data_IF_448696984968
#
_entry.id   IF_448696984968
#
_cell.length_a   1.000
_cell.length_b   1.000
_cell.length_c   1.000
_cell.angle_alpha   90.00
_cell.angle_beta   90.00
_cell.angle_gamma   90.00
#
_symmetry.space_group_name_H-M   'P 1'
#
loop_
_entity.id
_entity.type
_entity.pdbx_description
1 polymer ?
#
# COMPACT_ATOMS: atom_id res chain seq x y z
N UNK A 1 -8.77 -34.20 11.29
CA UNK A 1 -7.99 -32.58 11.76
C UNK A 1 -8.38 -32.34 10.48
N UNK A 2 -9.57 -31.11 10.82
CA UNK A 2 -9.10 -30.06 9.27
C UNK A 2 -8.75 -29.47 8.90
N UNK A 3 -7.90 -28.83 8.23
CA UNK A 3 -7.06 -28.04 8.12
C UNK A 3 -8.02 -26.64 7.16
N UNK A 4 -7.54 -25.69 8.35
CA UNK A 4 -8.67 -24.27 8.44
C UNK A 4 -7.79 -23.86 6.79
N UNK A 5 -8.63 -23.77 6.05
CA UNK A 5 -8.91 -22.88 4.81
C UNK A 5 -7.98 -21.51 4.98
N UNK A 6 -6.76 -21.09 4.41
CA UNK A 6 -6.70 -19.56 4.40
C UNK A 6 -6.84 -19.22 2.80
N UNK A 7 -7.29 -18.17 3.01
CA UNK A 7 -7.59 -17.21 1.70
C UNK A 7 -6.58 -15.60 1.65
N UNK A 8 -5.83 -15.88 0.56
CA UNK A 8 -5.01 -14.83 0.75
C UNK A 8 -5.25 -13.75 -0.08
N UNK A 9 -5.63 -12.78 0.33
CA UNK A 9 -6.00 -11.19 -0.56
C UNK A 9 -4.56 -9.87 -0.27
N UNK A 10 -4.73 -9.14 -1.23
CA UNK A 10 -3.76 -8.27 -1.40
C UNK A 10 -4.38 -6.88 -0.81
N UNK A 11 -3.68 -6.21 -0.02
CA UNK A 11 -3.73 -5.00 0.60
C UNK A 11 -4.61 -4.04 -0.28
N UNK A 12 -3.94 -4.18 -2.02
CA UNK A 12 -4.54 -2.96 -2.92
C UNK A 12 -5.79 -3.64 -2.95
N UNK A 13 -6.20 -4.82 -3.01
CA UNK A 13 -7.45 -5.60 -3.96
C UNK A 13 -8.26 -5.10 -2.52
N UNK A 14 -8.06 -5.21 -1.55
CA UNK A 14 -9.24 -5.46 -0.61
C UNK A 14 -9.68 -3.96 -0.47
N UNK A 15 -8.63 -2.88 -0.56
CA UNK A 15 -9.09 -1.91 -0.55
C UNK A 15 -9.77 -0.74 -1.45
N UNK A 16 -9.22 -1.44 -2.87
CA UNK A 16 -9.83 -1.25 -4.01
C UNK A 16 -11.74 -1.76 -4.23
N UNK A 17 -11.86 -2.60 -3.27
CA UNK A 17 -13.11 -3.32 -3.05
C UNK A 17 -14.00 -2.36 -2.11
N UNK A 18 -13.33 -2.03 -1.09
CA UNK A 18 -14.09 -1.73 -0.45
C UNK A 18 -14.27 -0.10 -0.19
N UNK A 19 -13.30 0.55 -1.27
CA UNK A 19 -13.43 1.76 -1.74
C UNK A 19 -14.07 2.29 -3.09
N UNK A 20 -14.75 1.01 -3.53
CA UNK A 20 -15.09 1.15 -4.79
C UNK A 20 -16.44 2.13 -4.94
N UNK A 21 -16.44 3.14 -5.37
CA UNK A 21 -17.80 4.04 -5.38
C UNK A 21 -18.20 3.74 -6.79
N UNK A 22 -19.50 3.33 -7.05
CA UNK A 22 -20.22 3.99 -7.99
C UNK A 22 -19.50 3.04 -9.05
N UNK A 23 -18.80 3.12 -9.76
CA UNK A 23 -18.84 2.26 -11.07
C UNK A 23 -17.71 2.19 -11.60
N UNK A 24 -17.59 1.66 -12.49
CA UNK A 24 -17.21 0.87 -13.94
C UNK A 24 -15.95 1.82 -14.43
N UNK A 25 -16.55 3.34 -14.15
CA UNK A 25 -15.23 4.24 -14.40
C UNK A 25 -14.43 4.24 -14.47
N UNK A 26 -13.78 3.39 -13.06
CA UNK A 26 -11.93 3.41 -12.47
C UNK A 26 -11.36 2.70 -13.66
N UNK A 27 -12.47 1.89 -14.68
CA UNK A 27 -12.15 0.87 -15.83
C UNK A 27 -10.74 2.04 -16.98
N UNK A 28 -11.38 3.28 -17.01
CA UNK A 28 -10.94 3.79 -17.93
C UNK A 28 -9.24 4.02 -17.62
N UNK A 29 -8.85 4.27 -16.45
CA UNK A 29 -7.40 4.35 -16.24
C UNK A 29 -7.08 3.00 -16.28
N UNK A 30 -7.54 1.67 -16.12
CA UNK A 30 -6.61 0.86 -16.27
C UNK A 30 -6.29 0.30 -17.78
N UNK A 31 -6.23 1.00 -18.69
CA UNK A 31 -5.11 1.10 -19.83
C UNK A 31 -4.19 2.29 -19.89
N UNK A 32 -3.38 1.93 -18.83
CA UNK A 32 -2.34 2.49 -18.41
C UNK A 32 -1.11 2.06 -19.39
N UNK A 33 -0.33 2.35 -20.45
CA UNK A 33 0.32 2.46 -20.94
C UNK A 33 1.40 1.82 -20.31
N UNK A 34 2.38 0.94 -21.45
CA UNK A 34 3.45 0.52 -20.72
C UNK A 34 4.46 1.48 -20.20
N UNK A 35 4.73 2.55 -20.89
CA UNK A 35 5.37 3.10 -20.78
C UNK A 35 5.22 4.46 -19.51
N UNK A 36 3.72 4.66 -18.77
CA UNK A 36 3.60 5.23 -18.30
C UNK A 36 3.55 4.34 -17.10
N UNK A 37 3.64 3.01 -17.32
CA UNK A 37 3.87 1.46 -15.89
C UNK A 37 5.46 1.98 -15.56
N UNK A 38 6.46 2.28 -16.69
CA UNK A 38 7.66 1.97 -16.59
C UNK A 38 8.03 3.40 -16.16
N UNK A 39 7.62 4.44 -16.29
CA UNK A 39 8.23 6.17 -16.10
C UNK A 39 7.74 5.73 -14.29
N UNK A 40 6.65 5.28 -13.84
CA UNK A 40 6.23 4.91 -12.72
C UNK A 40 7.52 4.60 -11.34
N UNK A 41 7.90 3.33 -12.58
CA UNK A 41 8.66 2.35 -11.65
C UNK A 41 9.95 2.85 -11.48
N UNK A 42 10.64 4.05 -12.12
CA UNK A 42 11.70 4.53 -12.31
C UNK A 42 11.68 5.53 -11.36
N UNK A 43 10.38 6.08 -11.70
CA UNK A 43 10.27 7.09 -10.47
C UNK A 43 10.47 6.86 -8.88
N UNK A 44 9.43 5.81 -8.29
CA UNK A 44 9.73 4.58 -7.19
C UNK A 44 11.22 4.45 -6.83
N UNK A 45 11.64 4.04 -7.73
CA UNK A 45 13.31 4.00 -7.71
C UNK A 45 14.17 5.08 -7.35
N UNK A 46 13.70 6.22 -8.01
CA UNK A 46 14.52 7.25 -7.67
C UNK A 46 14.45 8.20 -6.39
N UNK A 47 13.31 8.37 -6.15
CA UNK A 47 12.67 8.45 -4.85
C UNK A 47 13.39 7.85 -3.74
N UNK A 48 13.31 6.59 -3.81
CA UNK A 48 13.46 5.61 -2.45
C UNK A 48 15.22 5.84 -3.02
N UNK A 49 16.33 6.11 -3.52
CA UNK A 49 17.41 5.89 -3.64
C UNK A 49 17.78 7.66 -2.89
N UNK A 50 17.22 8.17 -2.64
CA UNK A 50 16.97 9.90 -2.46
C UNK A 50 16.81 9.99 -0.63
N UNK A 51 16.55 8.88 -0.36
CA UNK A 51 16.14 8.70 1.07
C UNK A 51 17.36 8.37 1.72
N UNK A 52 17.27 8.89 3.14
CA UNK A 52 18.31 8.44 3.78
C UNK A 52 18.92 6.53 4.42
N UNK A 53 19.59 6.23 5.15
CA UNK A 53 20.16 5.14 5.80
C UNK A 53 18.33 4.87 6.67
N UNK A 54 17.62 5.52 6.88
CA UNK A 54 16.43 4.95 8.06
C UNK A 54 15.66 4.93 6.74
N UNK A 55 15.64 5.02 6.07
CA UNK A 55 14.69 4.55 5.06
C UNK A 55 14.80 2.69 4.53
N UNK A 56 13.72 2.11 4.53
CA UNK A 56 13.83 0.97 3.68
C UNK A 56 12.58 1.39 2.63
N UNK A 57 13.59 0.80 1.32
CA UNK A 57 12.77 0.31 0.08
C UNK A 57 11.84 -0.80 0.68
N UNK A 58 10.21 -0.86 -0.38
CA UNK A 58 10.00 -2.45 -0.76
C UNK A 58 9.86 -3.06 0.27
N UNK A 59 9.36 -2.60 1.48
CA UNK A 59 8.89 -3.74 2.63
C UNK A 59 7.68 -4.50 2.65
N UNK A 60 8.03 -5.80 2.49
CA UNK A 60 6.45 -6.97 2.32
C UNK A 60 6.17 -7.06 3.67
N UNK A 61 4.77 -6.94 3.59
CA UNK A 61 4.20 -6.97 4.48
C UNK A 61 2.92 -8.19 4.76
N UNK A 62 2.68 -8.76 5.76
CA UNK A 62 1.48 -9.80 5.77
C UNK A 62 1.16 -9.91 7.08
N UNK A 63 -0.31 -10.00 7.08
CA UNK A 63 -1.36 -10.11 8.51
C UNK A 63 -2.12 -11.28 8.56
N UNK A 64 -1.65 -12.47 9.13
CA UNK A 64 -2.93 -13.41 9.18
C UNK A 64 -3.83 -13.35 10.07
N UNK A 65 -5.06 -13.25 10.01
CA UNK A 65 -6.21 -12.91 10.89
C UNK A 65 -7.31 -14.16 11.05
N UNK A 66 -7.49 -14.79 11.76
CA UNK A 66 -8.73 -15.40 11.97
C UNK A 66 -10.03 -14.97 11.90
N UNK A 67 -10.78 -15.55 11.20
CA UNK A 67 -11.77 -15.26 10.55
C UNK A 67 -12.74 -16.94 11.33
N UNK A 68 -13.96 -16.49 10.91
CA UNK A 68 -14.91 -17.61 11.45
C UNK A 68 -14.91 -18.72 10.30
N UNK A 69 -14.11 -20.20 10.01
CA UNK A 69 -14.31 -20.95 9.52
C UNK A 69 -13.30 -20.87 8.56
N UNK A 70 -12.24 -19.75 8.64
CA UNK A 70 -11.02 -19.48 7.22
C UNK A 70 -10.10 -18.88 8.16
N UNK A 71 -8.63 -18.70 7.44
CA UNK A 71 -7.79 -17.94 7.92
C UNK A 71 -7.65 -17.04 6.90
N UNK A 72 -7.69 -15.48 7.16
CA UNK A 72 -7.03 -14.40 6.37
C UNK A 72 -5.87 -13.93 5.93
N UNK A 73 -4.98 -14.05 5.48
CA UNK A 73 -3.73 -13.42 5.31
C UNK A 73 -3.76 -12.19 4.14
N UNK A 74 -3.73 -10.96 4.84
CA UNK A 74 -3.66 -9.79 3.99
C UNK A 74 -1.90 -9.60 3.76
N UNK A 75 -1.48 -9.36 2.48
CA UNK A 75 -0.44 -9.22 2.01
C UNK A 75 -0.24 -7.73 0.84
N UNK A 76 1.13 -7.10 1.41
CA UNK A 76 0.94 -6.38 0.31
C UNK A 76 3.01 -5.99 0.34
N UNK A 77 2.82 -4.67 0.26
CA UNK A 77 4.87 -4.45 0.14
C UNK A 77 4.14 -2.79 -0.31
N UNK A 78 4.77 -1.91 1.60
CA UNK A 78 4.88 -0.67 1.19
C UNK A 78 6.03 -0.05 0.35
N UNK A 79 5.71 0.85 -0.51
CA UNK A 79 7.30 1.53 -1.09
C UNK A 79 8.12 1.97 -0.08
N UNK A 80 7.92 2.58 0.77
CA UNK A 80 9.18 2.82 2.12
C UNK A 80 8.33 2.82 3.28
N UNK A 81 9.55 2.72 4.27
CA UNK A 81 9.23 2.71 5.59
C UNK A 81 10.28 3.66 6.15
N UNK A 82 10.57 5.10 6.76
CA UNK A 82 11.11 5.40 7.26
C UNK A 82 10.54 5.38 8.79
N UNK A 83 12.07 5.55 9.36
CA UNK A 83 12.34 4.87 10.69
C UNK A 83 12.81 6.38 11.73
N UNK A 84 12.10 7.10 12.70
CA UNK A 84 12.88 8.45 12.67
C UNK A 84 12.70 7.66 14.59
N UNK A 85 13.09 8.25 15.64
CA UNK A 85 13.62 8.06 16.73
C UNK A 85 11.94 7.95 17.22
N UNK A 86 11.38 8.82 17.12
CA UNK A 86 10.09 8.51 17.90
C UNK A 86 8.86 8.49 17.01
N UNK A 87 9.15 8.25 15.55
CA UNK A 87 7.94 7.70 14.83
C UNK A 87 8.35 7.09 13.84
N UNK A 88 7.30 6.20 13.11
CA UNK A 88 7.85 5.35 12.27
C UNK A 88 6.16 5.78 10.85
N UNK A 89 7.59 5.99 9.70
CA UNK A 89 6.30 6.72 8.75
C UNK A 89 6.22 5.70 7.31
N UNK A 90 4.99 5.48 7.26
CA UNK A 90 4.86 4.20 5.74
C UNK A 90 4.74 5.28 4.81
N UNK A 91 5.26 4.84 3.97
CA UNK A 91 4.93 6.00 2.77
C UNK A 91 4.74 5.07 1.40
N UNK A 92 3.96 5.84 0.51
CA UNK A 92 3.48 5.27 -0.82
C UNK A 92 3.52 6.53 -1.24
N UNK A 93 3.98 5.78 -2.65
CA UNK A 93 4.48 6.86 -3.47
C UNK A 93 3.58 6.77 -4.81
N UNK A 94 3.10 7.63 -5.47
CA UNK A 94 2.30 7.78 -6.32
C UNK A 94 3.01 8.76 -7.73
N UNK A 95 2.72 7.91 -8.90
CA UNK A 95 3.13 9.23 -9.88
C UNK A 95 1.83 9.93 -10.31
N UNK A 96 1.82 11.07 -10.73
CA UNK A 96 0.59 11.63 -11.04
C UNK A 96 0.82 12.58 -12.46
N UNK A 97 -0.17 12.15 -13.60
CA UNK A 97 0.16 12.69 -14.96
C UNK A 97 0.32 14.19 -14.75
N UNK A 98 -0.27 14.82 -13.63
CA UNK A 98 -0.83 16.21 -13.80
C UNK A 98 -0.06 16.95 -13.30
N UNK A 99 -0.19 18.54 -13.27
CA UNK A 99 0.70 19.12 -12.56
C UNK A 99 0.35 18.59 -11.01
N UNK A 100 1.04 19.14 -10.07
CA UNK A 100 1.37 18.89 -8.58
C UNK A 100 -0.01 19.83 -7.82
N UNK A 101 0.25 21.41 -8.64
CA UNK A 101 -0.45 22.32 -7.78
C UNK A 101 -2.02 22.00 -7.94
N UNK A 102 -2.07 20.81 -8.74
CA UNK A 102 -3.72 20.48 -8.77
C UNK A 102 -4.01 19.23 -8.20
N UNK A 103 -3.27 18.54 -6.74
CA UNK A 103 -3.30 17.75 -6.24
C UNK A 103 -3.25 18.20 -4.67
N UNK A 104 -4.89 18.23 -4.29
CA UNK A 104 -5.04 18.99 -2.93
C UNK A 104 -5.27 18.21 -2.29
N UNK A 105 -5.62 16.64 -2.32
CA UNK A 105 -5.34 15.36 -1.42
C UNK A 105 -5.20 14.37 -1.66
N UNK A 106 -4.78 13.44 -0.91
CA UNK A 106 -4.57 12.33 -1.55
C UNK A 106 -5.85 11.64 -1.91
N UNK A 107 -5.49 10.50 -3.02
CA UNK A 107 -6.46 9.84 -3.77
C UNK A 107 -7.15 8.79 -2.29
N UNK A 108 -8.56 8.48 -1.83
CA UNK A 108 -8.50 7.69 -0.94
C UNK A 108 -8.05 6.31 -0.58
N UNK A 109 -8.17 5.78 -2.38
CA UNK A 109 -7.61 4.49 -2.11
C UNK A 109 -6.12 4.57 -1.48
N UNK A 110 -5.56 5.49 -2.69
CA UNK A 110 -4.05 5.42 -2.15
C UNK A 110 -3.49 5.76 -0.20
N UNK A 111 -4.40 6.80 0.05
CA UNK A 111 -4.19 6.84 1.38
C UNK A 111 -4.93 6.06 2.29
N UNK A 112 -5.75 4.99 2.19
CA UNK A 112 -6.53 3.55 2.65
C UNK A 112 -5.42 2.38 2.76
N UNK A 113 -4.59 2.55 1.26
CA UNK A 113 -3.39 1.54 1.33
C UNK A 113 -2.26 1.69 2.44
N UNK A 114 -2.04 3.09 2.02
CA UNK A 114 -0.90 3.23 3.44
C UNK A 114 -1.41 3.20 4.84
N UNK A 115 -2.93 3.46 4.80
CA UNK A 115 -2.86 3.24 6.63
C UNK A 115 -3.22 2.11 6.81
N UNK A 116 -3.45 0.95 5.63
CA UNK A 116 -3.51 -0.25 5.79
C UNK A 116 -1.68 -0.57 6.22
N UNK A 117 -1.09 -0.59 5.48
CA UNK A 117 0.44 -0.82 5.47
C UNK A 117 0.66 -0.70 6.91
N UNK A 118 0.63 0.69 7.41
CA UNK A 118 0.62 1.07 8.84
C UNK A 118 0.33 0.39 9.61
N UNK A 119 -1.22 -0.39 10.00
CA UNK A 119 -1.89 -1.06 10.82
C UNK A 119 -1.02 -2.37 10.88
N UNK A 120 -0.91 -3.30 9.58
CA UNK A 120 0.02 -4.15 9.30
C UNK A 120 1.91 -4.22 9.91
N UNK A 121 2.17 -3.25 9.79
CA UNK A 121 3.42 -3.48 10.32
C UNK A 121 3.34 -3.01 11.75
N UNK A 122 2.73 -2.09 12.28
CA UNK A 122 2.01 -1.73 14.01
C UNK A 122 2.47 -3.00 14.42
N UNK A 123 1.35 -4.03 13.72
CA UNK A 123 1.10 -5.25 14.66
C UNK A 123 2.35 -5.98 14.62
N UNK A 124 2.89 -6.17 13.19
CA UNK A 124 4.56 -7.07 13.53
C UNK A 124 5.29 -6.30 13.99
N UNK A 125 5.41 -4.61 14.80
CA UNK A 125 6.68 -4.56 15.60
C UNK A 125 5.87 -4.50 17.01
N UNK A 126 4.27 -4.64 17.34
CA UNK A 126 4.23 -4.43 18.98
C UNK A 126 4.23 -2.49 18.30
N UNK A 127 3.66 -2.23 17.74
CA UNK A 127 3.73 -0.58 17.99
C UNK A 127 2.49 0.07 18.23
N UNK A 128 2.51 1.05 18.91
CA UNK A 128 1.00 1.45 19.29
C UNK A 128 0.57 2.56 18.12
N UNK A 129 1.74 3.48 17.74
CA UNK A 129 1.64 4.28 17.17
C UNK A 129 2.25 4.51 15.73
N UNK A 130 2.26 4.66 14.61
CA UNK A 130 2.92 4.80 13.39
C UNK A 130 2.01 6.34 12.95
#
# INVERSE_FOLDING_TARGET
METEKIIRLSVRNLVEFILKEGDIDNRISGTLDKDAMLMGGRLHRKIQRMMGSNYQAEVSLKLQLPCDGFQLKLEGRADGILLESEKTIIDEIKGVVRSLDRVERPVPVHLAQAKCYAYIYARQQGLKQI
#
